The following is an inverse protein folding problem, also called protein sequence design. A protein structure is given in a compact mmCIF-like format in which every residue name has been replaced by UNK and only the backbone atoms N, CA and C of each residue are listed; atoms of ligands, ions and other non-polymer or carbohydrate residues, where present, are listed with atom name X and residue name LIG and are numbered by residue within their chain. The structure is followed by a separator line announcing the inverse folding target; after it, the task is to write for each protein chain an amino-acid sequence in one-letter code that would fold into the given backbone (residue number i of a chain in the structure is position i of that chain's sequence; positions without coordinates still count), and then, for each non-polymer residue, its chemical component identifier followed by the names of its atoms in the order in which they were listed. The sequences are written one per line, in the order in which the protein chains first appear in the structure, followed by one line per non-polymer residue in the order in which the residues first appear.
data_IF_433060919167
#
_entry.id   IF_433060919167
#
_cell.length_a   1.000
_cell.length_b   1.000
_cell.length_c   1.000
_cell.angle_alpha   90.00
_cell.angle_beta   90.00
_cell.angle_gamma   90.00
#
_symmetry.space_group_name_H-M   'P 1'
#
loop_
_entity.id
_entity.type
_entity.pdbx_description
1 polymer ?
#
# COMPACT_ATOMS: atom_id res chain seq x y z
N UNK A 1 3.88 34.83 -2.71
CA UNK A 1 3.94 33.78 -2.18
C UNK A 1 3.30 32.71 -2.85
N UNK A 2 4.49 32.07 -3.21
CA UNK A 2 4.77 30.99 -4.50
C UNK A 2 3.91 29.90 -3.78
N UNK A 3 2.93 29.68 -4.14
CA UNK A 3 2.09 27.87 -3.53
C UNK A 3 2.73 27.01 -4.27
N UNK A 4 3.18 26.44 -3.59
CA UNK A 4 4.27 24.99 -3.75
C UNK A 4 2.58 24.23 -4.19
N UNK A 5 2.65 23.85 -5.24
CA UNK A 5 1.56 23.10 -5.62
C UNK A 5 1.83 21.60 -5.28
N UNK A 6 1.10 20.70 -4.37
CA UNK A 6 1.98 19.37 -4.34
C UNK A 6 1.99 18.58 -5.50
N UNK A 7 3.01 17.40 -5.67
CA UNK A 7 3.23 16.51 -6.78
C UNK A 7 1.79 15.18 -6.31
N UNK A 8 1.23 15.60 -7.74
CA UNK A 8 -0.29 14.50 -7.73
C UNK A 8 0.42 12.82 -7.57
N UNK A 9 -0.18 12.24 -6.76
CA UNK A 9 -0.32 11.18 -6.17
C UNK A 9 -1.25 10.37 -6.24
N UNK A 10 -1.12 8.97 -6.45
CA UNK A 10 -2.34 7.99 -6.58
C UNK A 10 -1.98 6.77 -5.99
N UNK A 11 -3.39 6.25 -5.21
CA UNK A 11 -3.01 4.93 -4.28
C UNK A 11 -4.01 3.90 -3.94
N UNK A 12 -3.47 2.77 -3.67
CA UNK A 12 -5.04 2.03 -3.12
C UNK A 12 -5.02 2.34 -1.06
N UNK A 13 -6.46 1.76 -0.77
CA UNK A 13 -6.23 1.60 0.52
C UNK A 13 -6.52 -0.39 0.57
N UNK A 14 -5.77 -0.68 0.96
CA UNK A 14 -5.95 -2.25 1.41
C UNK A 14 -5.35 -2.36 2.63
N UNK A 15 -6.19 -3.00 3.80
CA UNK A 15 -4.97 -3.56 5.22
C UNK A 15 -4.25 -4.84 5.05
N UNK A 16 -3.34 -4.51 5.99
CA UNK A 16 -2.40 -5.88 5.80
C UNK A 16 -3.17 -7.32 5.99
N UNK A 17 -4.29 -7.12 7.00
CA UNK A 17 -5.41 -8.68 7.33
C UNK A 17 -5.37 -9.08 5.79
N UNK A 18 -5.86 -8.42 5.17
CA UNK A 18 -6.66 -8.94 3.81
C UNK A 18 -5.35 -9.44 2.78
N UNK A 19 -4.24 -9.29 2.98
CA UNK A 19 -3.15 -9.59 1.84
C UNK A 19 -3.66 -11.57 1.82
N UNK A 20 -3.33 -11.83 0.62
CA UNK A 20 -2.81 -13.48 0.82
C UNK A 20 -2.07 -13.96 1.62
N UNK A 21 -1.93 -14.97 2.41
CA UNK A 21 -1.20 -15.21 3.37
C UNK A 21 -1.63 -16.78 3.49
N UNK A 22 -0.58 -18.04 3.91
CA UNK A 22 -0.77 -19.21 3.84
C UNK A 22 -1.52 -19.81 4.96
N UNK A 23 -1.38 -18.71 6.30
CA UNK A 23 -1.58 -18.67 7.74
C UNK A 23 -2.78 -18.29 8.37
N UNK A 24 -3.98 -17.93 7.60
CA UNK A 24 -5.48 -17.37 7.09
C UNK A 24 -5.57 -15.77 7.06
N UNK A 25 -4.60 -15.24 7.56
CA UNK A 25 -4.51 -13.35 8.17
C UNK A 25 -3.84 -12.63 7.33
N UNK A 26 -3.49 -12.22 6.41
CA UNK A 26 -2.21 -11.51 5.87
C UNK A 26 -1.70 -10.83 7.08
N UNK A 27 -0.38 -10.84 6.56
CA UNK A 27 0.84 -10.50 7.48
C UNK A 27 2.14 -9.26 6.69
N UNK A 28 2.77 -8.57 7.21
CA UNK A 28 4.05 -7.78 7.13
C UNK A 28 4.80 -9.13 6.19
N UNK A 29 4.88 -10.41 5.83
CA UNK A 29 5.65 -11.47 4.96
C UNK A 29 5.61 -11.03 3.59
N UNK A 30 6.30 -12.04 2.78
CA UNK A 30 6.33 -12.01 1.16
C UNK A 30 5.44 -11.35 0.26
N UNK A 31 4.03 -11.62 0.70
CA UNK A 31 2.73 -11.22 -0.05
C UNK A 31 2.84 -9.68 -0.37
N UNK A 32 2.90 -8.85 1.06
CA UNK A 32 3.11 -7.52 1.13
C UNK A 32 4.26 -6.73 0.30
N UNK A 33 5.53 -7.90 -0.15
CA UNK A 33 6.56 -6.77 -0.09
C UNK A 33 5.93 -6.82 -2.01
N UNK A 34 5.19 -8.42 -2.38
CA UNK A 34 4.67 -8.50 -3.48
C UNK A 34 3.90 -7.21 -4.13
N UNK A 35 3.15 -7.08 -3.38
CA UNK A 35 1.72 -6.30 -3.11
C UNK A 35 2.37 -4.23 -3.42
N UNK A 36 3.65 -4.34 -2.73
CA UNK A 36 4.26 -2.86 -3.27
C UNK A 36 4.84 -2.90 -4.44
N UNK A 37 5.42 -4.22 -4.55
CA UNK A 37 5.88 -4.01 -6.15
C UNK A 37 4.95 -4.28 -7.04
N UNK A 38 3.69 -4.68 -6.90
CA UNK A 38 2.05 -4.87 -8.03
C UNK A 38 1.52 -3.04 -8.03
N UNK A 39 1.83 -2.06 -6.72
CA UNK A 39 1.83 -0.70 -6.62
C UNK A 39 2.60 -0.69 -7.65
N UNK A 40 3.96 -0.30 -7.43
CA UNK A 40 5.31 0.44 -7.95
C UNK A 40 4.91 0.26 -9.87
N UNK A 41 4.61 -1.54 -10.16
CA UNK A 41 4.31 -1.40 -11.35
C UNK A 41 3.38 -0.66 -11.90
N UNK A 42 1.60 -0.42 -10.98
CA UNK A 42 0.76 0.08 -11.39
C UNK A 42 0.99 1.95 -11.34
N UNK A 43 2.48 2.39 -10.83
CA UNK A 43 2.23 3.67 -11.10
C UNK A 43 1.39 4.29 -9.62
N UNK A 44 0.95 3.68 -8.86
CA UNK A 44 0.85 4.07 -7.10
C UNK A 44 2.20 4.28 -6.38
N UNK A 45 1.50 5.75 -6.01
CA UNK A 45 2.88 6.29 -5.00
C UNK A 45 2.44 6.11 -3.62
N UNK A 46 1.14 5.74 -3.02
CA UNK A 46 0.57 5.41 -2.04
C UNK A 46 -0.17 4.15 -1.37
N UNK A 47 0.29 3.63 -0.55
CA UNK A 47 -0.52 2.46 -0.10
C UNK A 47 -0.88 2.59 1.48
N UNK A 48 -2.66 3.31 1.73
CA UNK A 48 -2.72 3.32 3.00
C UNK A 48 -3.30 2.00 3.85
N UNK A 49 -3.31 2.26 4.76
CA UNK A 49 -3.65 0.83 5.77
C UNK A 49 -4.60 1.63 7.09
N UNK A 50 -5.06 0.94 7.26
CA UNK A 50 -6.12 0.63 8.93
C UNK A 50 -5.15 0.90 9.85
N UNK A 51 -5.89 1.10 10.96
CA UNK A 51 -4.97 1.48 12.40
C UNK A 51 -4.32 -0.19 12.50
N UNK A 52 -3.23 -0.41 13.36
CA UNK A 52 -2.56 -1.52 13.56
C UNK A 52 -2.39 -1.63 15.08
N UNK A 53 -3.05 -0.93 16.16
CA UNK A 53 -3.02 -0.96 17.63
C UNK A 53 -4.20 -2.12 18.34
#
# INVERSE_FOLDING_TARGET
MSQEYGTRCSGILLHITSLPSKFGVGDFGPSAFEFADLLRQAGQSLWQILPIN
#
